data_IF_843352779790
#
_entry.id   IF_843352779790
#
_cell.length_a   1.000
_cell.length_b   1.000
_cell.length_c   1.000
_cell.angle_alpha   90.00
_cell.angle_beta   90.00
_cell.angle_gamma   90.00
#
_symmetry.space_group_name_H-M   'P 1'
#
loop_
_entity.id
_entity.type
_entity.pdbx_description
1 polymer ?
#
# COMPACT_ATOMS: atom_id res chain seq x y z
N UNK A 1 17.28 -9.88 -7.99
CA UNK A 1 16.76 -8.81 -8.89
C UNK A 1 17.51 -9.69 -10.32
N UNK A 2 18.56 -9.40 -10.90
CA UNK A 2 19.12 -9.92 -12.21
C UNK A 2 18.64 -11.63 -12.32
N UNK A 3 19.14 -12.89 -11.82
CA UNK A 3 18.29 -14.08 -11.46
C UNK A 3 17.03 -14.21 -11.73
N UNK A 4 16.40 -13.52 -11.53
CA UNK A 4 14.43 -13.13 -11.27
C UNK A 4 14.43 -12.45 -12.82
N UNK A 5 14.52 -11.32 -13.51
CA UNK A 5 14.81 -10.89 -14.66
C UNK A 5 14.71 -12.03 -16.15
N UNK A 6 16.21 -12.87 -15.60
CA UNK A 6 16.85 -13.61 -16.67
C UNK A 6 15.30 -14.44 -16.73
N UNK A 7 14.99 -15.19 -15.50
CA UNK A 7 14.34 -16.77 -15.28
C UNK A 7 12.76 -16.07 -16.23
N UNK A 8 12.07 -14.22 -16.14
CA UNK A 8 11.07 -14.01 -16.67
C UNK A 8 11.10 -13.47 -18.10
N UNK A 9 12.28 -13.20 -18.90
CA UNK A 9 12.67 -13.45 -19.85
C UNK A 9 11.91 -14.19 -20.71
N UNK A 10 11.51 -12.91 -22.05
CA UNK A 10 10.27 -14.10 -22.67
C UNK A 10 8.97 -14.68 -22.20
N UNK A 11 8.64 -14.90 -21.05
CA UNK A 11 7.65 -15.59 -20.21
C UNK A 11 6.37 -14.32 -20.74
N UNK A 12 5.52 -14.86 -20.67
CA UNK A 12 4.19 -14.16 -20.20
C UNK A 12 3.27 -14.78 -18.86
N UNK A 13 1.99 -14.20 -18.37
CA UNK A 13 1.67 -14.51 -17.61
C UNK A 13 0.69 -16.02 -17.91
N UNK A 14 0.18 -16.63 -19.17
CA UNK A 14 -0.30 -18.33 -19.39
C UNK A 14 0.96 -18.89 -19.32
N UNK A 15 2.44 -18.65 -19.56
CA UNK A 15 3.52 -19.37 -19.66
C UNK A 15 3.60 -19.86 -17.99
N UNK A 16 3.75 -18.56 -17.01
CA UNK A 16 4.07 -18.83 -15.61
C UNK A 16 3.03 -19.60 -14.96
N UNK A 17 1.38 -19.58 -15.53
CA UNK A 17 0.44 -20.24 -14.95
C UNK A 17 0.38 -21.60 -15.45
N UNK A 18 0.85 -22.35 -16.56
CA UNK A 18 0.66 -23.31 -17.29
C UNK A 18 1.08 -24.65 -16.11
N UNK A 19 1.69 -24.26 -14.95
CA UNK A 19 1.43 -25.48 -13.78
C UNK A 19 1.58 -24.79 -12.78
N UNK A 20 0.59 -25.41 -11.98
CA UNK A 20 0.18 -25.30 -10.35
C UNK A 20 1.27 -25.96 -9.47
N UNK A 21 1.73 -25.28 -8.25
CA UNK A 21 2.32 -26.05 -7.15
C UNK A 21 1.86 -27.13 -6.54
N UNK A 22 2.04 -28.68 -6.44
CA UNK A 22 1.41 -29.57 -5.92
C UNK A 22 1.82 -29.63 -4.74
N UNK A 23 3.22 -29.49 -4.32
CA UNK A 23 4.23 -30.21 -3.63
C UNK A 23 4.50 -29.64 -2.17
N UNK A 24 3.69 -30.33 -1.11
CA UNK A 24 3.11 -29.32 0.31
C UNK A 24 4.46 -29.02 0.72
N UNK A 25 5.63 -28.86 0.10
CA UNK A 25 6.26 -28.67 1.08
C UNK A 25 7.18 -27.41 0.13
N UNK A 26 6.81 -27.14 -0.61
CA UNK A 26 7.32 -25.95 -1.62
C UNK A 26 6.11 -24.96 -1.02
N UNK A 27 4.47 -25.04 -0.87
CA UNK A 27 3.47 -24.51 -0.54
C UNK A 27 4.30 -24.14 0.99
N UNK A 28 4.61 -25.09 1.73
CA UNK A 28 4.76 -24.42 3.29
C UNK A 28 5.63 -23.60 3.11
N UNK A 29 7.13 -23.37 1.80
CA UNK A 29 8.51 -22.38 1.78
C UNK A 29 7.48 -21.32 1.56
N UNK A 30 6.79 -21.62 0.60
CA UNK A 30 5.88 -20.17 -0.04
C UNK A 30 5.47 -19.07 0.95
N UNK A 31 3.97 -19.83 1.90
CA UNK A 31 3.69 -19.16 2.70
C UNK A 31 4.64 -18.70 4.39
N UNK A 32 5.62 -19.69 4.23
CA UNK A 32 6.82 -19.28 5.31
C UNK A 32 7.31 -17.73 4.80
N UNK A 33 8.36 -17.68 3.34
CA UNK A 33 8.44 -16.54 2.76
C UNK A 33 7.11 -15.35 2.57
N UNK A 34 6.07 -15.52 2.58
CA UNK A 34 4.93 -14.89 2.54
C UNK A 34 4.79 -13.88 3.98
N UNK A 35 5.19 -14.44 4.54
CA UNK A 35 4.75 -14.52 6.04
C UNK A 35 5.80 -13.28 6.48
N UNK A 36 7.36 -14.36 6.35
CA UNK A 36 8.35 -13.70 6.77
C UNK A 36 8.55 -12.14 6.13
N UNK A 37 7.98 -11.93 5.03
CA UNK A 37 8.11 -11.12 4.37
C UNK A 37 7.14 -9.74 4.88
N UNK A 38 6.40 -10.25 5.31
CA UNK A 38 5.33 -8.82 6.34
C UNK A 38 6.13 -8.45 7.65
N UNK A 39 7.10 -8.79 8.00
CA UNK A 39 7.13 -8.84 9.39
C UNK A 39 8.99 -8.55 8.97
N UNK A 40 9.56 -8.03 8.51
CA UNK A 40 11.07 -8.09 8.14
C UNK A 40 11.26 -6.65 7.61
N UNK A 41 12.30 -6.05 7.78
CA UNK A 41 12.70 -5.26 6.70
C UNK A 41 12.35 -4.66 5.50
N UNK A 42 11.88 -3.84 5.33
CA UNK A 42 11.65 -3.27 3.17
C UNK A 42 12.82 -3.91 2.77
N UNK A 43 14.30 -3.87 2.76
CA UNK A 43 15.22 -4.28 1.57
C UNK A 43 15.21 -5.82 2.03
N UNK A 44 14.89 -6.85 2.54
CA UNK A 44 14.31 -8.14 2.83
C UNK A 44 13.19 -8.85 2.37
N UNK A 45 12.12 -8.09 2.64
CA UNK A 45 10.85 -8.34 1.54
C UNK A 45 11.13 -8.37 0.85
N UNK A 46 11.26 -7.41 -0.37
CA UNK A 46 12.22 -7.49 -1.70
C UNK A 46 12.83 -9.12 -2.40
N UNK A 47 13.80 -9.07 -1.58
CA UNK A 47 14.54 -10.07 -1.58
C UNK A 47 13.40 -11.88 -1.69
N UNK A 48 12.91 -11.93 -0.67
CA UNK A 48 12.02 -12.62 -0.33
C UNK A 48 10.79 -12.97 -1.54
N UNK A 49 10.42 -12.15 -2.07
CA UNK A 49 9.53 -11.78 -3.36
C UNK A 49 10.17 -11.93 -4.65
N UNK A 50 11.53 -11.82 -4.82
CA UNK A 50 11.91 -12.35 -5.80
C UNK A 50 12.41 -14.13 -5.87
N UNK A 51 12.28 -14.41 -4.56
CA UNK A 51 12.44 -16.19 -4.12
C UNK A 51 10.76 -16.72 -4.02
N UNK A 52 9.93 -16.03 -3.87
CA UNK A 52 8.86 -16.32 -4.01
C UNK A 52 8.55 -16.37 -5.46
N UNK A 53 8.61 -15.54 -6.71
CA UNK A 53 8.91 -15.35 -7.91
C UNK A 53 9.77 -16.63 -8.59
N UNK A 54 11.16 -16.75 -8.54
CA UNK A 54 11.46 -17.84 -8.56
C UNK A 54 11.71 -19.27 -8.26
N UNK A 55 10.68 -19.49 -7.46
CA UNK A 55 10.08 -20.76 -6.72
C UNK A 55 8.65 -21.51 -7.34
N UNK A 56 8.26 -20.12 -7.77
CA UNK A 56 6.41 -20.00 -8.46
C UNK A 56 6.87 -20.42 -9.89
N UNK A 57 7.93 -19.78 -10.95
CA UNK A 57 8.97 -20.33 -12.57
C UNK A 57 9.10 -21.51 -12.33
N UNK A 58 9.97 -22.17 -10.81
CA UNK A 58 10.38 -23.62 -11.39
C UNK A 58 9.52 -24.41 -11.03
N UNK A 59 8.40 -24.82 -9.96
CA UNK A 59 7.67 -25.19 -9.13
C UNK A 59 5.87 -25.36 -9.44
N UNK A 60 6.10 -24.42 -10.18
CA UNK A 60 4.35 -24.03 -10.40
C UNK A 60 4.17 -22.90 -9.41
N UNK A 61 3.08 -22.49 -9.78
CA UNK A 61 2.21 -21.08 -9.20
C UNK A 61 1.43 -21.52 -8.02
N UNK A 62 1.28 -20.98 -6.71
CA UNK A 62 0.33 -20.74 -5.62
C UNK A 62 -0.76 -19.63 -4.94
N UNK A 63 -1.18 -19.66 -4.48
CA UNK A 63 -1.37 -18.52 -4.02
C UNK A 63 -0.68 -17.49 -3.31
N UNK A 64 0.53 -17.54 -3.07
CA UNK A 64 1.65 -16.66 -2.29
C UNK A 64 2.54 -16.07 -3.99
N UNK A 65 1.91 -16.45 -5.06
CA UNK A 65 2.86 -16.30 -6.32
C UNK A 65 2.33 -14.60 -6.60
N UNK A 66 1.14 -14.61 -6.33
CA UNK A 66 0.58 -13.21 -7.09
C UNK A 66 1.25 -11.80 -5.86
N UNK A 67 1.55 -12.20 -4.23
CA UNK A 67 2.17 -11.57 -3.59
C UNK A 67 3.75 -11.09 -3.98
N UNK A 68 4.53 -12.15 -4.56
CA UNK A 68 5.81 -12.44 -5.23
C UNK A 68 5.38 -11.30 -6.50
N UNK A 69 5.21 -11.49 -7.12
CA UNK A 69 5.13 -10.10 -8.53
C UNK A 69 4.48 -9.17 -7.72
N UNK A 70 3.35 -8.99 -6.77
CA UNK A 70 3.16 -7.63 -6.88
C UNK A 70 4.00 -6.37 -5.97
N UNK A 71 5.53 -7.89 -4.99
CA UNK A 71 6.33 -6.82 -4.36
C UNK A 71 7.80 -6.64 -5.26
N UNK A 72 7.58 -7.76 -6.69
CA UNK A 72 8.88 -7.31 -8.00
C UNK A 72 8.34 -6.56 -8.59
N UNK A 73 7.05 -6.07 -9.48
CA UNK A 73 6.69 -5.20 -9.81
C UNK A 73 6.81 -3.41 -8.77
N UNK A 74 6.83 -3.50 -7.69
CA UNK A 74 7.21 -2.45 -6.86
C UNK A 74 8.54 -2.33 -6.77
N UNK A 75 9.18 -3.26 -6.67
CA UNK A 75 11.10 -3.15 -6.69
C UNK A 75 11.38 -2.19 -8.55
N UNK A 76 10.50 -2.51 -9.27
CA UNK A 76 10.54 -2.33 -10.97
C UNK A 76 10.35 -0.56 -11.33
N UNK A 77 9.23 -0.74 -10.43
CA UNK A 77 8.67 0.81 -10.53
C UNK A 77 9.63 1.76 -9.50
N UNK A 78 9.82 1.25 -8.20
CA UNK A 78 11.13 2.12 -7.73
C UNK A 78 12.62 1.98 -8.32
N UNK A 79 13.07 1.10 -9.26
CA UNK A 79 14.15 1.26 -9.84
C UNK A 79 13.74 2.25 -11.61
N UNK A 80 12.75 2.44 -11.62
CA UNK A 80 12.27 3.41 -12.57
C UNK A 80 12.19 2.59 -13.98
N UNK A 81 11.11 1.73 -14.24
CA UNK A 81 11.11 0.39 -14.95
C UNK A 81 10.09 0.16 -15.12
N UNK A 82 9.18 1.22 -15.53
CA UNK A 82 7.80 1.44 -15.21
C UNK A 82 6.79 0.53 -16.21
N UNK A 83 7.47 0.73 -17.40
CA UNK A 83 6.91 -0.55 -18.48
C UNK A 83 6.88 -1.95 -17.80
N UNK A 84 7.74 -2.35 -17.11
CA UNK A 84 8.01 -4.08 -16.96
C UNK A 84 7.26 -3.86 -15.41
N UNK A 85 7.34 -2.65 -14.67
CA UNK A 85 6.35 -2.78 -13.24
C UNK A 85 4.85 -2.50 -13.80
N UNK A 86 4.38 -1.78 -13.99
CA UNK A 86 2.94 -2.28 -14.95
C UNK A 86 2.41 -3.52 -15.52
N UNK A 87 3.30 -4.10 -16.42
CA UNK A 87 3.32 -5.71 -16.83
C UNK A 87 3.12 -6.81 -15.56
N UNK A 88 3.75 -6.57 -14.80
CA UNK A 88 4.23 -7.61 -13.67
C UNK A 88 2.96 -7.41 -12.56
N UNK A 89 2.65 -5.98 -12.89
CA UNK A 89 1.34 -5.78 -11.36
C UNK A 89 0.14 -6.08 -12.10
N UNK A 90 0.08 -6.10 -13.24
CA UNK A 90 -1.12 -7.38 -13.99
C UNK A 90 -1.32 -8.35 -13.61
N UNK A 91 0.21 -8.79 -14.04
CA UNK A 91 0.36 -10.49 -13.71
C UNK A 91 -0.28 -10.79 -12.48
N UNK A 92 0.31 -10.00 -11.01
CA UNK A 92 -0.08 -10.20 -10.02
C UNK A 92 -1.54 -10.21 -9.94
N UNK A 93 -2.47 -9.60 -10.45
CA UNK A 93 -3.97 -9.58 -10.50
C UNK A 93 -4.54 -10.66 -11.48
N UNK A 94 -3.98 -11.03 -12.33
CA UNK A 94 -4.26 -11.91 -13.10
C UNK A 94 -3.96 -13.56 -12.42
N UNK A 95 -3.07 -13.56 -11.99
CA UNK A 95 -2.71 -14.91 -11.15
C UNK A 95 -3.68 -14.93 -9.57
N UNK A 96 -3.80 -13.58 -9.05
CA UNK A 96 -4.70 -13.48 -7.97
C UNK A 96 -6.09 -14.14 -7.99
N UNK A 97 -6.62 -13.65 -9.68
CA UNK A 97 -8.07 -13.88 -9.91
C UNK A 97 -7.87 -14.92 -10.25
N UNK A 98 -7.45 -16.32 -10.92
CA UNK A 98 -6.86 -17.25 -11.73
C UNK A 98 -7.15 -18.72 -10.54
N UNK A 99 -5.91 -18.04 -9.07
CA UNK A 99 -5.91 -18.82 -7.92
C UNK A 99 -7.03 -18.79 -7.30
N UNK A 100 -8.03 -17.98 -7.28
CA UNK A 100 -9.02 -17.81 -6.69
C UNK A 100 -8.41 -17.38 -4.92
N UNK A 101 -7.73 -16.84 -5.16
CA UNK A 101 -6.45 -16.36 -3.16
C UNK A 101 -7.62 -15.23 -2.76
N UNK A 102 -8.82 -15.70 -2.39
CA UNK A 102 -10.19 -14.25 -1.70
C UNK A 102 -9.22 -13.71 -0.72
N UNK A 103 -8.77 -14.74 -0.02
CA UNK A 103 -8.06 -14.28 1.08
C UNK A 103 -6.76 -13.24 1.75
N UNK A 104 -5.77 -13.30 0.00
CA UNK A 104 -4.99 -12.25 -0.05
C UNK A 104 -5.09 -11.34 -1.27
N UNK A 105 -6.28 -10.66 -0.97
CA UNK A 105 -6.82 -9.81 -2.20
C UNK A 105 -6.53 -8.48 -1.52
N UNK A 106 -6.56 -8.11 -0.25
CA UNK A 106 -6.17 -6.72 0.30
C UNK A 106 -4.35 -6.20 0.38
N UNK A 107 -4.02 -7.72 0.62
CA UNK A 107 -2.49 -7.68 0.82
C UNK A 107 -1.86 -7.74 -0.59
N UNK A 108 -1.83 -7.91 -1.69
CA UNK A 108 -1.85 -7.89 -2.83
C UNK A 108 -2.24 -6.52 -3.49
N UNK A 109 -3.49 -6.02 -3.51
CA UNK A 109 -3.94 -4.42 -3.65
C UNK A 109 -3.20 -3.50 -3.22
N UNK A 110 -2.80 -3.47 -2.23
CA UNK A 110 -2.43 -2.98 -0.56
C UNK A 110 -0.86 -2.76 -1.88
N UNK A 111 -0.26 -3.26 -1.51
CA UNK A 111 0.70 -3.27 -2.52
C UNK A 111 0.93 -2.86 -3.51
N UNK A 112 -0.03 -3.22 -4.87
CA UNK A 112 0.17 -2.84 -6.04
C UNK A 112 -0.26 -1.33 -6.60
N UNK A 113 -1.35 -1.15 -5.23
CA UNK A 113 -1.58 0.59 -5.60
C UNK A 113 -1.27 1.56 -4.74
N UNK A 114 -0.47 0.61 -3.62
CA UNK A 114 0.64 2.13 -2.95
C UNK A 114 1.54 2.40 -3.77
N UNK A 115 2.70 1.28 -4.42
CA UNK A 115 3.83 1.04 -4.86
C UNK A 115 4.04 1.39 -6.52
N UNK A 116 2.97 0.65 -7.05
CA UNK A 116 3.17 0.06 -8.50
C UNK A 116 1.60 1.06 -9.49
N UNK A 117 0.68 1.19 -9.22
CA UNK A 117 -0.49 1.48 -10.26
C UNK A 117 -0.44 2.76 -9.54
N UNK A 118 0.16 3.82 -8.41
CA UNK A 118 0.14 5.35 -8.54
C UNK A 118 0.99 5.33 -9.40
N UNK A 119 1.82 5.21 -9.67
CA UNK A 119 3.00 5.57 -10.84
C UNK A 119 2.34 5.15 -12.10
N UNK A 120 2.11 4.20 -12.55
CA UNK A 120 1.86 3.69 -13.96
C UNK A 120 0.39 4.00 -14.19
N UNK A 121 -0.61 4.31 -13.61
CA UNK A 121 -1.63 4.40 -14.41
C UNK A 121 -2.22 5.69 -13.82
N UNK A 122 -3.37 6.04 -14.45
CA UNK A 122 -3.91 7.64 -14.06
C UNK A 122 -4.39 7.63 -12.41
N UNK A 123 -4.12 8.17 -11.87
CA UNK A 123 -4.94 8.28 -10.34
C UNK A 123 -6.27 7.85 -9.79
N UNK A 124 -6.98 8.43 -10.62
CA UNK A 124 -8.58 8.44 -10.52
C UNK A 124 -8.89 6.83 -10.88
N UNK A 125 -7.93 6.34 -11.64
CA UNK A 125 -8.42 4.97 -12.24
C UNK A 125 -7.71 3.78 -11.08
N UNK A 126 -7.37 4.22 -10.04
CA UNK A 126 -7.26 3.49 -8.79
C UNK A 126 -8.09 3.48 -7.37
N UNK A 127 -9.04 4.34 -7.99
CA UNK A 127 -10.17 4.77 -6.73
C UNK A 127 -11.12 3.39 -6.49
N UNK A 128 -12.07 3.33 -7.66
CA UNK A 128 -12.77 2.05 -7.28
C UNK A 128 -11.88 0.42 -7.25
N UNK A 129 -10.92 0.11 -7.36
CA UNK A 129 -10.33 -1.06 -7.26
C UNK A 129 -9.92 -1.04 -6.17
N UNK A 130 -9.57 0.40 -5.53
CA UNK A 130 -8.85 0.10 -4.17
C UNK A 130 -9.82 -0.28 -2.74
N UNK A 131 -11.19 1.00 -3.26
CA UNK A 131 -12.52 0.76 -2.51
C UNK A 131 -13.03 -1.11 -2.24
N UNK A 132 -12.74 -1.44 -3.69
CA UNK A 132 -13.38 -2.68 -3.50
C UNK A 132 -12.33 -3.64 -2.74
N UNK A 133 -10.92 -3.33 -2.84
CA UNK A 133 -9.84 -4.30 -2.05
C UNK A 133 -10.29 -4.01 -0.52
N UNK A 134 -10.42 -2.87 -0.14
CA UNK A 134 -11.04 -2.67 1.53
C UNK A 134 -12.10 -3.76 2.03
N UNK A 135 -13.07 -3.34 0.52
CA UNK A 135 -14.44 -3.88 1.11
C UNK A 135 -14.48 -5.37 0.84
N UNK A 136 -13.78 -5.85 0.01
CA UNK A 136 -13.41 -7.45 0.40
C UNK A 136 -12.28 -7.98 1.57
N UNK A 137 -11.40 -7.43 2.28
CA UNK A 137 -11.27 -7.76 3.17
C UNK A 137 -11.48 -7.54 4.32
N UNK A 138 -12.65 -6.99 4.60
CA UNK A 138 -13.67 -6.72 5.62
C UNK A 138 -14.38 -8.07 5.21
N UNK A 139 -15.05 -8.24 4.50
CA UNK A 139 -15.62 -9.92 4.04
C UNK A 139 -14.68 -10.91 4.59
N UNK A 140 -13.40 -10.64 3.82
CA UNK A 140 -12.56 -12.06 4.24
C UNK A 140 -12.07 -11.78 6.08
N UNK A 141 -12.34 -10.76 6.61
CA UNK A 141 -11.71 -11.08 7.94
C UNK A 141 -9.96 -10.44 8.25
N UNK A 142 -9.04 -9.75 6.90
CA UNK A 142 -8.35 -9.14 6.93
C UNK A 142 -8.69 -7.85 6.99
N UNK A 143 -8.91 -7.21 8.43
CA UNK A 143 -9.07 -6.28 8.60
C UNK A 143 -7.99 -5.30 8.77
N UNK A 144 -6.88 -5.75 9.21
CA UNK A 144 -5.83 -4.58 8.83
C UNK A 144 -5.25 -4.11 7.37
N UNK A 145 -4.85 -5.20 6.61
CA UNK A 145 -4.86 -4.72 5.14
C UNK A 145 -6.07 -4.29 4.65
N UNK A 146 -7.13 -4.38 4.90
CA UNK A 146 -8.61 -3.18 4.48
C UNK A 146 -8.52 -2.37 5.00
N UNK A 147 -7.70 -2.09 6.30
CA UNK A 147 -7.80 -0.48 6.76
C UNK A 147 -6.60 0.41 5.86
N UNK A 148 -5.46 -0.78 5.75
CA UNK A 148 -4.68 -0.03 4.88
C UNK A 148 -4.88 0.57 3.40
N UNK A 149 -5.91 -0.56 3.07
CA UNK A 149 -6.50 -0.12 1.48
C UNK A 149 -7.38 1.19 2.04
N UNK A 150 -8.40 1.58 3.19
CA UNK A 150 -9.06 2.67 3.38
C UNK A 150 -7.85 3.66 3.01
N UNK A 151 -6.59 3.73 4.02
CA UNK A 151 -5.68 4.98 4.20
C UNK A 151 -5.33 5.03 2.47
N UNK A 152 -4.85 4.06 1.40
CA UNK A 152 -4.64 4.47 0.31
C UNK A 152 -5.68 4.83 -0.89
N UNK A 153 -6.77 4.89 0.08
CA UNK A 153 -7.86 5.15 -0.80
C UNK A 153 -8.40 6.78 -0.70
N UNK A 154 -8.18 6.85 0.53
CA UNK A 154 -8.12 8.66 1.12
C UNK A 154 -7.13 9.54 0.91
N UNK A 155 -5.91 8.75 0.43
CA UNK A 155 -4.42 9.64 -0.57
C UNK A 155 -4.88 9.57 -1.67
N UNK A 156 -5.86 8.48 -2.13
CA UNK A 156 -5.77 8.85 -3.68
C UNK A 156 -7.00 10.18 -4.03
N UNK A 157 -8.40 9.67 -3.32
CA UNK A 157 -9.07 10.70 -2.96
C UNK A 157 -8.88 12.17 -2.81
N UNK A 158 -8.03 12.26 -1.71
CA UNK A 158 -7.47 13.72 -1.74
C UNK A 158 -6.88 14.72 -2.68
N UNK A 159 -6.34 13.66 -3.81
CA UNK A 159 -5.40 14.00 -4.97
C UNK A 159 -5.79 14.53 -5.65
N UNK A 160 -7.65 13.55 -5.91
CA UNK A 160 -8.13 13.30 -7.02
C UNK A 160 -9.34 14.43 -7.08
N UNK A 161 -10.02 14.31 -5.87
CA UNK A 161 -11.54 15.11 -5.60
C UNK A 161 -11.17 16.65 -5.79
N UNK A 162 -12.17 17.74 -6.15
CA UNK A 162 -12.01 18.49 -5.87
C UNK A 162 -12.49 19.39 -5.25
N UNK A 163 -13.03 18.44 -4.21
CA UNK A 163 -13.78 18.99 -3.12
C UNK A 163 -13.75 18.04 -1.53
N UNK A 164 -13.03 18.99 -0.80
CA UNK A 164 -11.90 19.03 0.33
C UNK A 164 -13.21 18.03 1.25
N UNK A 165 -14.46 19.05 1.22
CA UNK A 165 -15.72 18.32 2.53
C UNK A 165 -16.09 17.20 2.01
N UNK A 166 -15.90 16.35 0.87
CA UNK A 166 -15.83 15.02 0.35
C UNK A 166 -15.07 14.19 0.90
N UNK A 167 -14.20 14.58 0.94
CA UNK A 167 -12.67 13.74 1.20
C UNK A 167 -12.86 13.43 2.51
N UNK A 168 -13.03 14.52 3.60
CA UNK A 168 -13.67 14.32 5.37
C UNK A 168 -14.52 13.81 5.58
N UNK A 169 -15.59 13.68 4.58
CA UNK A 169 -16.72 13.39 5.10
C UNK A 169 -16.19 11.62 4.54
N UNK A 170 -15.20 11.26 3.48
CA UNK A 170 -15.04 9.80 3.34
C UNK A 170 -14.26 8.73 4.27
N UNK A 171 -13.23 9.99 4.68
CA UNK A 171 -12.15 10.04 5.53
C UNK A 171 -12.76 9.66 6.90
N UNK A 172 -13.59 10.19 7.64
CA UNK A 172 -14.54 10.07 8.75
C UNK A 172 -15.26 8.79 8.75
N UNK A 173 -15.86 8.87 7.39
CA UNK A 173 -16.55 7.27 7.71
C UNK A 173 -15.55 6.21 7.72
N UNK A 174 -14.61 5.73 6.65
CA UNK A 174 -13.60 5.12 6.76
C UNK A 174 -12.51 4.98 8.46
N UNK A 175 -12.54 5.77 8.98
CA UNK A 175 -11.98 6.39 10.45
C UNK A 175 -12.72 5.33 11.44
N UNK A 176 -14.38 5.80 11.35
CA UNK A 176 -15.57 5.25 12.51
C UNK A 176 -15.14 3.39 12.02
N UNK A 177 -15.27 3.16 10.93
CA UNK A 177 -15.10 1.44 10.33
C UNK A 177 -13.75 0.81 10.68
N UNK A 178 -12.53 1.82 10.87
CA UNK A 178 -11.53 1.04 11.43
C UNK A 178 -11.73 0.97 13.04
N UNK A 179 -12.22 1.38 13.72
CA UNK A 179 -12.44 1.35 14.83
C UNK A 179 -13.41 0.78 15.29
N UNK A 180 -14.16 0.28 14.84
CA UNK A 180 -14.91 -0.83 14.91
C UNK A 180 -14.71 -2.27 15.17
N UNK A 181 -13.24 -1.91 14.27
CA UNK A 181 -12.20 -3.42 13.62
C UNK A 181 -11.05 -3.23 14.42
N UNK A 182 -11.19 -1.82 15.16
CA UNK A 182 -9.87 -1.92 16.39
C UNK A 182 -8.27 -1.86 15.31
N UNK A 183 -8.82 -1.37 14.68
CA UNK A 183 -7.29 -0.52 13.67
C UNK A 183 -6.72 1.06 13.96
N UNK A 184 -6.96 0.98 14.70
CA UNK A 184 -6.64 2.64 14.97
C UNK A 184 -4.94 2.54 14.88
N UNK A 185 -4.58 1.68 14.77
CA UNK A 185 -3.11 1.70 14.80
C UNK A 185 -2.64 1.65 13.11
N UNK A 186 -2.97 1.17 12.41
CA UNK A 186 -2.71 1.33 11.15
C UNK A 186 -3.53 2.47 10.34
N UNK A 187 -4.60 2.84 11.66
CA UNK A 187 -5.35 3.40 10.76
C UNK A 187 -4.28 5.38 11.36
N UNK A 188 -3.60 5.35 11.75
CA UNK A 188 -2.56 6.28 12.09
C UNK A 188 -1.76 6.62 11.13
N UNK A 189 -1.54 6.10 10.08
CA UNK A 189 -1.15 6.34 8.91
C UNK A 189 -2.13 7.74 7.98
N UNK A 190 -3.04 7.76 8.44
CA UNK A 190 -4.35 8.57 7.83
C UNK A 190 -4.26 9.69 8.51
N UNK A 191 -3.62 9.77 9.85
CA UNK A 191 -3.26 11.18 10.79
C UNK A 191 -3.20 12.66 9.82
N UNK A 192 -2.01 12.12 9.55
CA UNK A 192 -1.66 13.70 9.02
C UNK A 192 -2.31 13.57 7.39
N UNK A 193 -3.09 13.55 6.87
CA UNK A 193 -3.62 13.78 6.05
C UNK A 193 -4.64 13.91 6.50
N UNK A 194 -5.68 13.77 7.30
CA UNK A 194 -7.07 13.86 8.10
C UNK A 194 -6.61 15.50 8.42
N UNK A 195 -5.25 15.30 9.46
CA UNK A 195 -4.86 16.86 9.94
C UNK A 195 -4.61 18.17 8.39
N UNK A 196 -4.07 17.99 7.66
CA UNK A 196 -3.87 18.57 5.92
C UNK A 196 -4.95 18.83 5.67
N UNK A 197 -5.99 17.85 5.87
CA UNK A 197 -7.82 18.67 5.14
C UNK A 197 -7.93 19.62 5.76
N UNK A 198 -7.92 19.36 7.12
CA UNK A 198 -8.47 20.53 8.07
C UNK A 198 -7.53 21.89 8.29
N UNK A 199 -6.53 21.74 8.06
CA UNK A 199 -5.47 22.83 7.69
C UNK A 199 -5.92 23.70 6.41
N UNK A 200 -6.26 22.81 5.28
CA UNK A 200 -6.61 23.70 3.88
C UNK A 200 -8.02 24.07 4.32
N UNK A 201 -9.22 23.42 4.91
CA UNK A 201 -10.41 23.89 5.31
C UNK A 201 -10.34 25.30 6.32
N UNK A 202 -9.18 25.62 6.43
CA UNK A 202 -9.45 26.64 7.92
C UNK A 202 -9.54 26.28 8.90
N UNK A 203 -9.57 24.93 9.13
CA UNK A 203 -10.15 24.77 10.55
C UNK A 203 -8.95 24.41 11.71
N UNK A 204 -7.49 24.92 11.24
CA UNK A 204 -6.34 24.63 12.23
C UNK A 204 -5.94 26.31 13.01
N UNK A 205 -5.63 26.61 13.75
CA UNK A 205 -5.12 27.74 14.83
C UNK A 205 -3.82 28.20 13.07
N UNK A 206 -2.84 27.12 12.79
CA UNK A 206 -1.74 27.25 12.15
C UNK A 206 -2.07 26.74 11.16
N UNK A 207 -2.42 27.58 9.89
CA UNK A 207 -2.57 26.67 8.19
C UNK A 207 -1.37 25.86 8.35
N UNK A 208 -0.64 26.60 8.22
CA UNK A 208 0.69 26.18 7.40
C UNK A 208 1.48 24.97 8.48
N UNK A 209 1.05 24.51 9.71
CA UNK A 209 1.38 23.90 10.23
C UNK A 209 0.63 22.68 10.86
N UNK A 210 1.74 21.17 10.12
CA UNK A 210 0.86 20.02 10.58
C UNK A 210 0.56 20.01 12.01
N UNK A 211 -0.55 20.61 12.56
CA UNK A 211 -0.58 20.43 13.83
C UNK A 211 -2.39 20.67 14.15
N UNK A 212 -3.22 20.08 15.17
CA UNK A 212 -3.99 20.40 15.59
C UNK A 212 -4.72 19.32 16.26
N UNK A 213 -6.66 19.33 15.87
CA UNK A 213 -7.00 18.48 16.79
C UNK A 213 -7.07 16.95 15.89
N UNK A 214 -6.78 16.83 14.68
CA UNK A 214 -6.90 15.14 14.17
C UNK A 214 -5.83 14.60 14.71
N UNK A 215 -4.29 15.30 15.58
CA UNK A 215 -3.28 14.77 16.16
C UNK A 215 -3.92 14.10 17.33
N UNK A 216 -3.66 12.93 17.94
CA UNK A 216 -4.04 12.91 19.29
C UNK A 216 -2.69 13.01 20.38
N UNK A 217 -2.30 13.65 20.00
CA UNK A 217 -0.91 14.03 21.08
C UNK A 217 -0.83 15.26 20.70
N UNK A 218 0.87 15.91 21.80
CA UNK A 218 0.70 17.20 21.69
C UNK A 218 1.37 18.06 20.28
N UNK A 219 1.66 16.75 19.68
CA UNK A 219 2.47 17.21 18.23
C UNK A 219 2.95 16.31 17.15
N UNK A 220 3.10 16.42 16.11
CA UNK A 220 2.81 14.99 15.38
C UNK A 220 4.68 14.33 15.27
N UNK A 221 5.55 15.13 15.86
CA UNK A 221 6.89 14.52 16.67
C UNK A 221 6.63 13.76 17.40
N UNK A 222 5.80 13.76 18.47
CA UNK A 222 5.65 12.95 19.53
C UNK A 222 4.19 11.47 18.68
N UNK A 223 3.71 12.10 18.47
CA UNK A 223 3.36 11.14 17.30
C UNK A 223 3.90 10.03 16.91
N UNK A 224 5.03 10.36 16.27
CA UNK A 224 5.84 9.69 14.96
C UNK A 224 6.45 8.97 16.55
N UNK A 225 7.02 9.77 17.30
CA UNK A 225 8.32 8.64 18.42
C UNK A 225 7.19 8.02 18.96
N UNK A 226 5.79 8.01 19.51
CA UNK A 226 5.06 6.75 20.46
C UNK A 226 4.52 5.85 18.84
N UNK A 227 4.63 6.05 17.83
CA UNK A 227 4.16 4.98 16.52
C UNK A 227 5.48 3.93 16.77
N UNK A 228 4.88 2.50 17.02
CA UNK A 228 5.69 1.25 16.46
C UNK A 228 6.90 1.46 15.86
N UNK A 229 7.71 1.01 15.89
CA UNK A 229 9.43 1.04 15.41
C UNK A 229 9.31 1.01 13.54
N UNK A 230 8.20 0.09 13.62
CA UNK A 230 8.28 -0.26 11.70
C UNK A 230 7.70 0.39 11.05
N UNK A 231 6.23 1.12 12.09
CA UNK A 231 5.50 2.37 10.87
C UNK A 231 5.92 3.65 11.80
N UNK A 232 6.84 4.06 12.26
CA UNK A 232 7.38 5.17 12.80
C UNK A 232 8.15 5.97 11.76
N UNK A 233 9.00 5.48 10.54
CA UNK A 233 9.53 5.57 9.67
C UNK A 233 8.67 6.07 8.85
N UNK A 234 7.58 5.42 8.16
CA UNK A 234 6.33 5.50 7.14
C UNK A 234 5.95 6.44 7.58
N UNK A 235 5.37 6.70 8.72
CA UNK A 235 4.21 7.99 9.47
C UNK A 235 5.29 8.84 9.62
N UNK A 236 6.81 9.01 9.82
CA UNK A 236 7.43 10.06 9.47
C UNK A 236 7.62 10.63 7.76
N UNK A 237 7.11 9.73 7.21
CA UNK A 237 7.58 10.16 5.86
C UNK A 237 6.08 10.98 5.34
N UNK A 238 5.16 10.27 5.79
CA UNK A 238 3.87 10.83 5.43
C UNK A 238 3.73 12.28 6.13
N UNK A 239 4.16 12.25 7.22
CA UNK A 239 4.02 13.28 8.37
C UNK A 239 4.40 14.54 7.02
N UNK A 240 6.07 14.65 7.00
CA UNK A 240 6.91 15.73 6.24
C UNK A 240 6.33 15.98 5.12
N UNK A 241 5.68 14.62 4.07
CA UNK A 241 4.56 15.12 2.79
C UNK A 241 3.86 16.06 3.22
N UNK A 242 3.04 15.78 4.01
CA UNK A 242 1.64 16.76 4.55
C UNK A 242 1.91 17.71 5.14
N UNK A 243 3.05 17.80 5.46
CA UNK A 243 3.94 19.37 6.55
C UNK A 243 4.55 20.08 5.45
N UNK A 244 5.15 19.76 4.24
CA UNK A 244 5.38 20.10 2.97
C UNK A 244 4.84 20.58 2.26
N UNK A 245 3.37 20.06 1.66
CA UNK A 245 2.47 19.98 1.49
C UNK A 245 1.68 21.66 1.99
N UNK A 246 1.30 21.54 3.09
CA UNK A 246 0.26 22.56 3.50
C UNK A 246 1.31 23.98 3.64
N UNK A 247 2.81 24.02 4.42
CA UNK A 247 3.16 25.35 4.01
C UNK A 247 3.99 25.43 2.89
N UNK A 248 3.76 24.70 1.48
CA UNK A 248 3.96 25.44 0.38
C UNK A 248 2.94 25.88 -0.19
N UNK A 249 1.80 25.66 0.10
CA UNK A 249 0.27 26.32 -0.02
C UNK A 249 0.06 27.16 0.49
N UNK A 250 0.43 27.61 1.73
CA UNK A 250 0.21 28.37 2.93
C UNK A 250 1.87 29.84 2.43
N UNK A 251 2.51 29.76 1.46
CA UNK A 251 3.79 29.95 0.74
C UNK A 251 4.92 30.43 1.96
N UNK A 252 5.05 29.66 3.05
CA UNK A 252 5.92 29.18 3.70
C UNK A 252 7.05 28.30 3.83
N UNK A 253 7.97 28.92 2.61
CA UNK A 253 8.61 28.10 1.84
C UNK A 253 10.15 27.70 2.98
N UNK A 254 10.16 28.37 4.01
CA UNK A 254 11.40 27.88 5.30
C UNK A 254 10.65 26.51 5.54
N UNK A 255 9.68 26.38 5.71
CA UNK A 255 8.86 25.51 6.43
C UNK A 255 8.62 24.24 5.55
N UNK A 256 8.59 24.34 4.06
CA UNK A 256 8.55 23.26 2.89
C UNK A 256 9.74 22.35 2.78
N UNK A 257 11.05 22.78 3.09
CA UNK A 257 12.03 22.64 2.64
C UNK A 257 12.70 21.48 3.41
#
# INVERSE_FOLDING_TARGET
LFKTKLLLMGKDVDIIMSKVMDDKKMLAIMDLLETTSVYCPSYFSHILAFRIVQLSISHGVSVNTAFGFAYYSAVLCHLGDLCNASKYAKFALDIMQRMQARQKYCRVYSVLYSMTFLKTNHMHSCLDPVLKAHREGLKAGDTAHATVCAVIYCNIAFRCEKKLASVKQVLTDLKREAQVYNQESVWGLAVPLEQAILNLMGCADKPNLLDGDAIPVENIETFITNAKSDDAERLLCVAYYYQMLVAYIFDDLELAI
#
